data_IF_673981085374
#
_entry.id   IF_673981085374
#
_cell.length_a   1.000
_cell.length_b   1.000
_cell.length_c   1.000
_cell.angle_alpha   90.00
_cell.angle_beta   90.00
_cell.angle_gamma   90.00
#
_symmetry.space_group_name_H-M   'P 1'
#
loop_
_entity.id
_entity.type
_entity.pdbx_description
1 polymer ?
#
# COMPACT_ATOMS: atom_id res chain seq x y z
N UNK A 1 -49.18 -27.03 29.74
CA UNK A 1 -47.44 -27.54 29.44
C UNK A 1 -47.66 -27.41 27.50
N UNK A 2 -46.86 -26.63 27.61
CA UNK A 2 -45.82 -26.50 26.93
C UNK A 2 -45.17 -25.25 25.92
N UNK A 3 -44.23 -24.87 26.37
CA UNK A 3 -43.23 -23.51 25.43
C UNK A 3 -42.92 -23.77 24.20
N UNK A 4 -42.54 -23.21 23.54
CA UNK A 4 -41.49 -23.40 22.25
C UNK A 4 -42.52 -22.53 20.87
N UNK A 5 -41.19 -21.65 20.55
CA UNK A 5 -40.19 -20.73 20.48
C UNK A 5 -40.56 -19.72 19.22
N UNK A 6 -39.67 -18.24 19.02
CA UNK A 6 -39.30 -17.39 18.32
C UNK A 6 -38.76 -18.05 17.12
N UNK A 7 -38.97 -17.43 16.27
CA UNK A 7 -37.53 -16.93 15.25
C UNK A 7 -38.11 -15.55 14.71
N UNK A 8 -36.80 -14.81 15.37
CA UNK A 8 -36.65 -13.59 15.20
C UNK A 8 -36.58 -13.33 13.75
N UNK A 9 -37.28 -12.40 12.63
CA UNK A 9 -37.37 -12.40 11.69
C UNK A 9 -35.84 -11.42 11.88
N UNK A 10 -35.00 -11.59 11.80
CA UNK A 10 -33.41 -10.35 11.67
C UNK A 10 -33.50 -9.85 10.26
N UNK A 11 -33.90 -8.66 10.60
CA UNK A 11 -33.50 -7.80 8.93
C UNK A 11 -32.11 -7.73 8.85
N UNK A 12 -31.65 -8.29 8.06
CA UNK A 12 -30.22 -7.99 7.41
C UNK A 12 -30.11 -6.81 6.29
N UNK A 13 -29.87 -5.34 6.88
CA UNK A 13 -29.68 -4.26 6.74
C UNK A 13 -28.09 -4.40 6.55
N UNK A 14 -27.78 -5.08 5.16
CA UNK A 14 -26.49 -4.69 3.87
C UNK A 14 -26.45 -3.70 4.10
N UNK A 15 -25.24 -3.12 4.88
CA UNK A 15 -25.07 -0.97 4.26
C UNK A 15 -23.34 -1.77 4.16
N UNK A 16 -24.01 -1.48 2.77
CA UNK A 16 -22.65 -0.71 1.66
C UNK A 16 -21.36 -1.13 2.25
N UNK A 17 -20.27 -1.94 1.60
CA UNK A 17 -19.16 -1.50 1.57
C UNK A 17 -18.86 0.44 0.85
N UNK A 18 -18.29 1.07 1.83
CA UNK A 18 -17.85 2.39 1.68
C UNK A 18 -16.61 1.82 0.89
N UNK A 19 -17.18 1.49 -0.37
CA UNK A 19 -15.68 2.50 -1.55
C UNK A 19 -15.40 3.91 -0.82
N UNK A 20 -14.59 4.01 -0.65
CA UNK A 20 -14.10 5.57 -0.33
C UNK A 20 -13.63 6.10 -1.91
N UNK A 21 -13.77 6.27 -2.57
CA UNK A 21 -13.33 6.73 -3.95
C UNK A 21 -12.41 7.79 -3.07
N UNK A 22 -11.13 7.58 -3.74
CA UNK A 22 -10.26 8.74 -2.88
C UNK A 22 -10.64 10.10 -4.38
N UNK A 23 -11.79 10.43 -3.81
CA UNK A 23 -12.29 11.98 -3.84
C UNK A 23 -11.01 12.62 -3.28
N UNK A 24 -10.39 13.68 -4.03
CA UNK A 24 -9.62 14.44 -3.03
C UNK A 24 -10.83 15.06 -2.48
N UNK A 25 -10.88 14.83 -1.18
CA UNK A 25 -11.57 15.48 -0.08
C UNK A 25 -11.45 17.50 -0.36
N UNK A 26 -12.44 18.26 -0.35
CA UNK A 26 -12.48 19.84 -0.58
C UNK A 26 -12.01 19.85 0.39
N UNK A 27 -10.75 19.47 1.31
CA UNK A 27 -10.08 19.87 2.79
C UNK A 27 -9.87 21.12 2.72
N UNK A 28 -10.21 22.07 3.71
CA UNK A 28 -9.83 23.48 4.06
C UNK A 28 -8.55 23.48 3.88
N UNK A 29 -7.70 24.66 3.78
CA UNK A 29 -6.12 24.48 3.83
C UNK A 29 -6.18 24.44 5.43
N UNK A 30 -7.11 25.27 6.38
CA UNK A 30 -6.88 24.56 7.82
C UNK A 30 -7.05 23.33 8.38
N UNK A 31 -7.76 22.76 8.03
CA UNK A 31 -8.00 21.10 8.02
C UNK A 31 -6.63 20.36 7.36
N UNK A 32 -6.23 20.70 6.54
CA UNK A 32 -4.80 20.32 5.99
C UNK A 32 -3.65 20.56 7.29
N UNK A 33 -4.01 21.25 7.33
CA UNK A 33 -2.88 22.25 8.88
C UNK A 33 -2.87 21.10 9.72
N UNK A 34 -4.32 21.10 10.25
CA UNK A 34 -4.31 20.07 11.77
C UNK A 34 -3.89 18.64 11.28
N UNK A 35 -4.53 18.33 10.08
CA UNK A 35 -4.01 16.85 10.03
C UNK A 35 -2.48 16.56 10.14
N UNK A 36 -1.74 17.73 9.40
CA UNK A 36 -0.40 17.51 9.61
C UNK A 36 0.08 17.94 10.12
N UNK A 37 -0.03 18.71 11.30
CA UNK A 37 -0.11 18.28 12.44
C UNK A 37 -0.07 17.66 13.76
N UNK A 38 -1.16 17.23 13.34
CA UNK A 38 -1.38 15.98 14.19
C UNK A 38 -0.70 14.68 13.90
N UNK A 39 0.05 14.15 12.70
CA UNK A 39 0.66 13.30 11.89
C UNK A 39 1.92 13.52 12.50
N UNK A 40 2.51 14.48 12.56
CA UNK A 40 3.91 15.16 12.90
C UNK A 40 4.12 14.96 14.17
N UNK A 41 3.01 15.27 15.05
CA UNK A 41 3.03 14.95 16.72
C UNK A 41 3.38 13.19 16.42
N UNK A 42 2.71 12.56 15.65
CA UNK A 42 2.58 10.84 16.03
C UNK A 42 3.34 10.56 15.27
N UNK A 43 4.01 10.78 13.95
CA UNK A 43 5.32 10.21 13.38
C UNK A 43 6.52 10.68 13.08
N UNK A 44 7.75 10.48 13.06
CA UNK A 44 8.95 10.64 13.09
C UNK A 44 9.41 10.35 11.64
N UNK A 45 10.66 10.98 10.67
CA UNK A 45 11.40 9.97 9.55
C UNK A 45 12.30 9.73 10.58
N UNK A 46 12.29 8.29 10.20
CA UNK A 46 13.78 7.39 10.05
C UNK A 46 14.70 7.52 8.93
N UNK A 47 15.61 8.03 8.96
CA UNK A 47 16.55 8.55 7.89
C UNK A 47 17.11 7.08 7.70
N UNK A 48 17.18 6.04 8.63
CA UNK A 48 17.61 4.89 8.43
C UNK A 48 17.01 3.80 7.67
N UNK A 49 15.90 3.88 7.80
CA UNK A 49 14.84 3.25 6.60
C UNK A 49 14.55 3.69 5.72
N UNK A 50 14.64 4.98 5.72
CA UNK A 50 13.57 5.69 4.69
C UNK A 50 12.18 6.21 4.66
N UNK A 51 11.86 6.16 6.05
CA UNK A 51 10.35 5.25 6.87
C UNK A 51 9.88 6.40 8.01
N UNK A 52 8.61 6.29 7.41
CA UNK A 52 7.95 7.15 8.82
C UNK A 52 7.87 6.37 9.84
N UNK A 53 7.40 5.87 10.52
CA UNK A 53 7.73 5.75 12.17
C UNK A 53 7.02 6.07 13.20
N UNK A 54 6.60 5.21 14.01
CA UNK A 54 6.05 6.30 15.19
C UNK A 54 6.88 6.13 16.09
N UNK A 55 6.72 7.60 16.90
CA UNK A 55 7.70 8.42 17.92
C UNK A 55 7.14 7.12 19.26
N UNK A 56 8.04 6.90 19.67
CA UNK A 56 8.44 5.94 20.90
C UNK A 56 7.71 6.33 22.17
N UNK A 57 6.47 4.82 22.55
CA UNK A 57 5.22 4.97 23.27
C UNK A 57 3.87 5.71 23.28
N UNK A 58 3.84 5.63 21.16
CA UNK A 58 2.35 5.96 20.95
C UNK A 58 1.87 4.70 20.30
N UNK A 59 0.62 5.14 20.37
CA UNK A 59 -0.12 3.88 20.16
C UNK A 59 -0.73 4.31 18.72
N UNK A 60 -0.81 3.23 17.52
CA UNK A 60 -1.32 3.63 16.06
C UNK A 60 -2.96 3.96 16.32
N UNK A 61 -3.18 5.03 15.46
CA UNK A 61 -4.90 5.32 16.21
C UNK A 61 -5.61 4.39 15.41
N UNK A 62 -6.78 4.24 16.52
CA UNK A 62 -7.76 3.58 16.63
C UNK A 62 -8.58 3.20 15.15
N UNK A 63 -8.59 2.11 14.48
CA UNK A 63 -9.19 2.39 12.90
C UNK A 63 -8.12 2.04 11.74
N UNK A 64 -7.21 2.34 11.97
CA UNK A 64 -6.31 2.35 11.23
C UNK A 64 -5.55 1.19 10.88
N UNK A 65 -5.59 0.31 9.71
CA UNK A 65 -5.13 -1.07 9.30
C UNK A 65 -3.79 -1.05 9.77
N UNK A 66 -2.84 -1.83 10.27
CA UNK A 66 -1.53 -2.28 10.13
C UNK A 66 -0.52 -2.04 8.86
N UNK A 67 0.59 -1.89 8.59
CA UNK A 67 1.28 -1.43 7.59
C UNK A 67 1.53 -2.78 6.75
N UNK A 68 1.03 -3.84 7.69
CA UNK A 68 1.26 -5.08 6.82
C UNK A 68 0.30 -5.78 6.34
N UNK A 69 -1.14 -5.01 6.78
CA UNK A 69 -2.42 -5.19 6.37
C UNK A 69 -2.26 -4.68 5.05
N UNK A 70 -1.98 -3.26 4.96
CA UNK A 70 -2.22 -2.58 4.07
C UNK A 70 -1.47 -3.00 2.63
N UNK A 71 -0.05 -3.31 3.10
CA UNK A 71 1.10 -4.01 1.83
C UNK A 71 0.39 -4.97 1.49
N UNK A 72 -0.25 -6.07 2.01
CA UNK A 72 -1.00 -7.39 1.45
C UNK A 72 -1.61 -7.24 0.57
N UNK A 73 -2.71 -5.94 1.07
CA UNK A 73 -4.11 -5.61 0.17
C UNK A 73 -3.50 -5.13 -1.01
N UNK A 74 -2.38 -4.29 -1.25
CA UNK A 74 -1.76 -3.33 -2.48
C UNK A 74 -1.15 -4.52 -3.22
N UNK A 75 -0.30 -5.56 -2.28
CA UNK A 75 0.22 -6.64 -3.15
C UNK A 75 -1.22 -7.58 -4.07
N UNK A 76 -1.86 -8.20 -2.65
CA UNK A 76 -3.04 -8.70 -4.10
C UNK A 76 -4.08 -7.59 -4.74
N UNK A 77 -3.90 -6.44 -4.57
CA UNK A 77 -4.45 -5.76 -5.92
C UNK A 77 -3.55 -5.84 -6.99
N UNK A 78 -2.52 -5.27 -7.08
CA UNK A 78 -1.49 -5.37 -8.38
C UNK A 78 -1.04 -6.60 -8.83
N UNK A 79 -1.13 -8.03 -7.73
CA UNK A 79 -1.46 -9.14 -8.69
C UNK A 79 -2.36 -9.55 -9.80
N UNK A 80 -3.40 -8.47 -9.38
CA UNK A 80 -4.92 -8.76 -10.47
C UNK A 80 -4.80 -7.44 -11.17
N UNK A 81 -4.48 -6.23 -11.52
CA UNK A 81 -4.43 -5.29 -11.83
C UNK A 81 -3.25 -4.86 -12.61
N UNK A 82 -3.70 -3.78 -13.37
CA UNK A 82 -2.35 -3.38 -14.26
C UNK A 82 -2.93 -2.18 -14.58
N UNK A 83 -2.05 -0.98 -14.63
CA UNK A 83 -2.36 0.52 -14.77
C UNK A 83 -2.10 0.60 -16.69
N UNK A 84 -3.14 0.97 -16.86
CA UNK A 84 -3.42 1.55 -18.38
C UNK A 84 -3.47 2.41 -18.42
N UNK A 85 -2.06 3.40 -19.56
CA UNK A 85 -2.03 4.62 -19.55
C UNK A 85 -2.89 5.06 -20.45
N UNK A 86 -3.10 4.76 -21.67
CA UNK A 86 -4.28 4.75 -22.31
C UNK A 86 -5.66 5.26 -21.61
N UNK A 87 -5.96 4.79 -20.82
CA UNK A 87 -7.44 5.05 -19.65
C UNK A 87 -6.82 5.56 -18.93
N UNK A 88 -5.85 5.71 -18.26
CA UNK A 88 -5.40 6.26 -17.08
C UNK A 88 -6.29 5.68 -16.10
N UNK A 89 -6.20 4.31 -16.53
CA UNK A 89 -6.91 4.05 -14.91
C UNK A 89 -6.00 2.46 -15.14
N UNK A 90 -6.77 1.45 -13.11
CA UNK A 90 -6.07 0.36 -13.11
C UNK A 90 -7.37 -0.53 -13.57
N UNK A 91 -6.84 -1.65 -14.60
CA UNK A 91 -7.71 -2.54 -15.28
C UNK A 91 -7.00 -4.10 -14.85
N UNK A 92 -8.35 -5.13 -14.83
CA UNK A 92 -8.38 -6.16 -14.27
C UNK A 92 -7.23 -6.75 -15.34
N UNK A 93 -6.37 -7.78 -14.85
CA UNK A 93 -5.76 -9.02 -15.76
C UNK A 93 -6.42 -10.40 -15.73
N UNK A 94 -5.86 -10.72 -16.99
CA UNK A 94 -6.61 -12.29 -17.29
C UNK A 94 -5.87 -13.03 -16.23
N UNK A 95 -4.88 -13.01 -16.02
CA UNK A 95 -4.50 -13.77 -15.28
C UNK A 95 -3.37 -13.71 -13.65
N UNK A 96 -3.39 -13.47 -12.96
CA UNK A 96 -2.49 -13.37 -11.87
C UNK A 96 -0.79 -13.20 -11.67
N UNK A 97 -0.66 -12.18 -11.80
CA UNK A 97 0.80 -11.69 -11.99
C UNK A 97 1.92 -12.67 -11.18
N UNK A 98 2.87 -12.97 -11.67
CA UNK A 98 3.66 -13.30 -10.85
C UNK A 98 4.26 -12.80 -9.66
N UNK A 99 4.83 -12.57 -8.33
CA UNK A 99 4.93 -11.30 -7.70
C UNK A 99 6.19 -12.10 -6.89
N UNK A 100 7.26 -10.96 -7.15
CA UNK A 100 8.59 -10.97 -6.05
C UNK A 100 8.00 -12.05 -4.80
N UNK A 101 8.53 -12.96 -3.98
CA UNK A 101 8.86 -13.31 -2.72
C UNK A 101 10.10 -12.72 -2.01
N UNK A 102 10.63 -11.84 -2.58
CA UNK A 102 12.23 -11.38 -1.99
C UNK A 102 11.65 -10.03 -0.66
N UNK A 103 11.94 -10.05 0.17
CA UNK A 103 12.05 -8.93 1.12
C UNK A 103 12.49 -7.63 0.07
N UNK A 104 12.13 -6.55 1.06
CA UNK A 104 12.59 -5.43 0.38
C UNK A 104 14.15 -5.60 0.80
N UNK A 105 14.54 -5.41 1.36
CA UNK A 105 16.11 -5.74 2.16
C UNK A 105 16.97 -6.64 0.87
N UNK A 106 16.22 -7.58 0.85
CA UNK A 106 16.74 -8.99 -0.44
C UNK A 106 17.03 -7.92 -2.13
N UNK A 107 15.62 -7.44 -2.09
CA UNK A 107 15.64 -6.84 -3.30
C UNK A 107 16.59 -5.13 -3.32
N UNK A 108 16.66 -4.85 -2.36
CA UNK A 108 18.11 -3.62 -2.26
C UNK A 108 19.47 -4.37 -2.48
N UNK A 109 19.36 -5.63 -2.47
CA UNK A 109 20.68 -6.10 -1.90
C UNK A 109 20.88 -6.59 -3.65
N UNK A 110 20.41 -7.60 -4.20
CA UNK A 110 20.16 -7.69 -5.22
C UNK A 110 20.63 -6.69 -6.29
N UNK A 111 19.22 -5.58 -6.50
CA UNK A 111 19.65 -4.63 -7.03
C UNK A 111 21.19 -3.81 -7.00
N UNK A 112 22.01 -3.39 -5.92
CA UNK A 112 22.75 -3.06 -5.17
C UNK A 112 24.28 -3.64 -6.11
N UNK A 113 24.22 -5.07 -5.81
CA UNK A 113 24.79 -5.89 -6.64
C UNK A 113 24.69 -6.09 -8.06
N UNK A 114 23.65 -6.19 -8.64
CA UNK A 114 23.31 -5.95 -10.17
C UNK A 114 24.11 -4.44 -10.60
N UNK A 115 23.79 -3.18 -9.87
CA UNK A 115 24.97 -1.83 -10.25
C UNK A 115 26.15 -1.88 -10.18
N UNK A 116 26.42 -3.03 -8.70
CA UNK A 116 27.93 -2.58 -8.97
C UNK A 116 28.45 -3.96 -10.16
N UNK A 117 27.91 -4.70 -10.79
CA UNK A 117 28.48 -5.43 -12.15
C UNK A 117 27.96 -4.91 -13.32
N UNK A 118 27.43 -4.34 -13.65
CA UNK A 118 26.79 -3.95 -14.97
C UNK A 118 26.22 -2.12 -14.44
N UNK A 119 26.62 -1.46 -15.75
CA UNK A 119 26.50 0.16 -16.61
C UNK A 119 25.78 -0.13 -17.19
N UNK A 120 24.73 0.95 -17.34
CA UNK A 120 23.92 1.60 -18.65
C UNK A 120 24.44 2.10 -19.55
N UNK A 121 24.36 1.80 -20.82
CA UNK A 121 24.95 2.07 -21.72
C UNK A 121 23.69 2.99 -22.35
N UNK A 122 23.88 4.25 -22.47
CA UNK A 122 22.96 5.02 -22.83
C UNK A 122 23.07 5.01 -24.35
N UNK A 123 24.08 4.98 -25.22
CA UNK A 123 23.83 5.12 -26.77
C UNK A 123 23.74 3.46 -27.05
N UNK A 124 23.61 2.31 -26.43
CA UNK A 124 22.94 1.19 -26.60
C UNK A 124 21.78 0.97 -26.43
N UNK A 125 21.01 1.97 -25.27
CA UNK A 125 19.73 1.42 -24.70
C UNK A 125 19.70 0.31 -23.57
N UNK A 126 20.67 -0.33 -23.34
CA UNK A 126 20.74 -1.64 -22.90
C UNK A 126 22.09 -1.51 -21.62
N UNK A 127 22.04 -2.50 -20.90
CA UNK A 127 23.12 -2.63 -19.65
C UNK A 127 24.12 -3.56 -19.85
N UNK A 128 25.69 -3.12 -19.74
CA UNK A 128 26.51 -4.02 -20.22
C UNK A 128 27.46 -4.07 -19.10
N UNK A 129 28.01 -5.23 -18.54
CA UNK A 129 29.08 -5.35 -17.47
C UNK A 129 29.96 -4.68 -17.82
N UNK A 130 30.51 -4.66 -16.25
CA UNK A 130 31.49 -3.66 -16.37
C UNK A 130 32.78 -4.64 -16.04
N UNK A 131 32.89 -5.90 -15.50
CA UNK A 131 33.85 -6.90 -15.68
C UNK A 131 34.08 -7.43 -17.03
N UNK A 132 35.44 -6.60 -17.75
CA UNK A 132 35.96 -7.14 -18.62
C UNK A 132 37.11 -7.75 -18.91
#
# INVERSE_FOLDING_TARGET
MKRLSLPTLVLATAMATVAVPAAAQNLTREQVKMDRDAFLALMRWDELTGMWVLKSNMEPPKGVMSRAEVLAMRDQFLRMNVYDDTVGSWVPIKAPRDMSTLTREQVNMETLRFLMMYRYDESRNEWISRMR
#
